data_IF_367165323575
#
_entry.id   IF_367165323575
#
_cell.length_a   1.000
_cell.length_b   1.000
_cell.length_c   1.000
_cell.angle_alpha   90.00
_cell.angle_beta   90.00
_cell.angle_gamma   90.00
#
_symmetry.space_group_name_H-M   'P 1'
#
loop_
_entity.id
_entity.type
_entity.pdbx_description
1 polymer ?
#
# COMPACT_ATOMS: atom_id res chain seq x y z
N UNK A 1 9.14 18.35 -9.93
CA UNK A 1 7.61 19.01 -9.80
C UNK A 1 6.85 17.81 -8.95
N UNK A 2 5.49 18.19 -8.81
CA UNK A 2 4.38 17.01 -8.14
C UNK A 2 4.07 16.70 -9.23
N UNK A 3 3.71 15.02 -9.27
CA UNK A 3 2.98 14.26 -10.25
C UNK A 3 1.39 14.78 -10.81
N UNK A 4 1.25 15.33 -11.95
CA UNK A 4 -0.07 16.14 -12.07
C UNK A 4 -1.77 15.18 -12.13
N UNK A 5 -0.93 14.09 -11.84
CA UNK A 5 -2.15 12.79 -11.08
C UNK A 5 -2.69 13.02 -9.66
N UNK A 6 -1.67 13.56 -8.77
CA UNK A 6 -1.88 13.58 -7.53
C UNK A 6 -2.77 14.01 -6.95
N UNK A 7 -3.80 15.39 -7.21
CA UNK A 7 -4.91 15.57 -7.09
C UNK A 7 -6.12 14.12 -7.21
N UNK A 8 -5.77 13.78 -8.42
CA UNK A 8 -6.96 12.20 -8.40
C UNK A 8 -6.96 11.13 -7.67
N UNK A 9 -5.50 10.99 -7.21
CA UNK A 9 -5.46 10.01 -6.40
C UNK A 9 -6.48 10.04 -4.73
N UNK A 10 -7.20 8.95 -4.25
CA UNK A 10 -7.71 8.63 -3.31
C UNK A 10 -7.35 9.18 -2.24
N UNK A 11 -5.88 8.69 -1.97
CA UNK A 11 -4.82 9.71 -0.74
C UNK A 11 -5.11 11.12 -0.91
N UNK A 12 -5.14 11.74 -1.70
CA UNK A 12 -4.97 13.52 -1.77
C UNK A 12 -6.52 13.04 -0.65
N UNK A 13 -7.48 13.13 -1.24
CA UNK A 13 -8.93 13.28 -0.28
C UNK A 13 -8.39 12.45 1.64
N UNK A 14 -8.13 11.05 1.37
CA UNK A 14 -7.54 10.66 2.93
C UNK A 14 -7.04 11.27 3.41
N UNK A 15 -5.49 11.74 3.16
CA UNK A 15 -5.06 12.90 3.60
C UNK A 15 -5.56 14.26 3.80
N UNK A 16 -6.43 14.44 3.23
CA UNK A 16 -7.06 16.17 4.08
C UNK A 16 -8.05 15.60 4.70
N UNK A 17 -8.98 14.38 4.91
CA UNK A 17 -9.75 13.38 5.80
C UNK A 17 -8.94 13.90 7.51
N UNK A 18 -7.82 12.71 7.14
CA UNK A 18 -6.26 12.53 8.29
C UNK A 18 -6.33 14.30 8.82
N UNK A 19 -5.79 15.20 8.13
CA UNK A 19 -5.06 15.94 8.55
C UNK A 19 -6.56 17.27 9.27
N UNK A 20 -7.72 17.16 8.41
CA UNK A 20 -8.62 17.47 9.27
C UNK A 20 -9.20 17.03 10.80
N UNK A 21 -8.87 15.74 10.82
CA UNK A 21 -8.89 15.45 12.19
C UNK A 21 -8.33 15.61 13.24
N UNK A 22 -6.45 15.45 12.95
CA UNK A 22 -5.38 16.19 13.16
C UNK A 22 -5.54 17.36 13.90
N UNK A 23 -6.42 18.30 12.90
CA UNK A 23 -6.30 20.05 13.51
C UNK A 23 -7.39 19.80 14.33
N UNK A 24 -8.40 19.07 14.88
CA UNK A 24 -8.98 19.05 15.84
C UNK A 24 -9.22 18.34 16.82
N UNK A 25 -8.23 17.16 16.88
CA UNK A 25 -7.62 16.45 17.83
C UNK A 25 -6.19 16.13 17.45
N UNK A 26 -5.23 16.88 18.51
CA UNK A 26 -4.06 17.12 18.00
C UNK A 26 -3.73 15.22 18.43
N UNK A 27 -2.47 14.27 18.19
CA UNK A 27 -2.60 13.24 17.99
C UNK A 27 -2.79 11.99 17.47
N UNK A 28 -4.57 12.39 16.11
CA UNK A 28 -5.20 11.07 16.25
C UNK A 28 -4.39 10.75 15.02
N UNK A 29 -3.60 11.32 14.50
CA UNK A 29 -2.72 10.36 13.10
C UNK A 29 -1.63 9.67 13.70
N UNK A 30 -1.57 10.07 14.98
CA UNK A 30 -0.43 9.07 15.59
C UNK A 30 -1.37 7.43 16.40
N UNK A 31 -2.60 7.93 17.15
CA UNK A 31 -3.59 7.50 17.04
C UNK A 31 -3.85 6.10 16.42
N UNK A 32 -4.19 6.20 14.95
CA UNK A 32 -4.61 5.44 13.83
C UNK A 32 -3.16 5.03 13.57
N UNK A 33 -2.00 5.28 13.38
CA UNK A 33 -1.21 4.53 12.91
C UNK A 33 -0.85 3.22 14.51
N UNK A 34 -0.87 3.66 15.60
CA UNK A 34 -0.44 2.86 16.49
C UNK A 34 -1.51 2.08 16.77
N UNK A 35 -2.70 2.21 16.23
CA UNK A 35 -3.71 0.70 16.38
C UNK A 35 -3.32 0.05 15.54
N UNK A 36 -3.08 0.63 14.36
CA UNK A 36 -3.22 -0.69 12.88
C UNK A 36 -1.88 -1.23 13.58
N UNK A 37 -0.28 -0.84 14.13
CA UNK A 37 0.58 -1.31 14.55
C UNK A 37 0.51 -2.58 15.50
N UNK A 38 -0.84 -2.39 16.28
CA UNK A 38 -1.19 -3.28 17.78
C UNK A 38 -1.86 -4.38 16.89
N UNK A 39 -2.47 -4.05 15.33
CA UNK A 39 -3.66 -5.38 15.36
C UNK A 39 -2.39 -5.87 14.03
N UNK A 40 -1.74 -5.61 13.23
CA UNK A 40 -0.28 -5.52 12.86
C UNK A 40 -0.21 -7.35 13.12
N UNK A 41 0.49 -7.59 14.24
CA UNK A 41 0.70 -9.35 14.80
C UNK A 41 -0.16 -9.92 14.76
N UNK A 42 -1.13 -9.51 15.00
CA UNK A 42 -2.70 -10.28 15.02
C UNK A 42 -2.81 -11.15 13.79
N UNK A 43 -3.12 -10.04 12.92
CA UNK A 43 -3.19 -10.38 11.30
C UNK A 43 -2.28 -11.51 10.63
N UNK A 44 -0.89 -11.07 11.45
CA UNK A 44 0.34 -11.80 11.12
C UNK A 44 0.28 -13.76 11.21
N UNK A 45 -0.57 -13.53 12.38
CA UNK A 45 -0.24 -14.97 12.90
C UNK A 45 -1.75 -15.96 12.28
N UNK A 46 -2.33 -15.62 11.62
CA UNK A 46 -3.79 -15.88 11.08
C UNK A 46 -3.50 -16.17 9.52
N UNK A 47 -2.75 -15.33 9.01
CA UNK A 47 -2.39 -15.87 8.02
C UNK A 47 -0.75 -16.40 7.31
N UNK A 48 -0.68 -17.56 6.83
CA UNK A 48 0.39 -17.79 6.04
C UNK A 48 0.36 -17.87 4.89
N UNK A 49 1.37 -16.75 4.66
CA UNK A 49 1.83 -16.42 3.00
C UNK A 49 3.05 -17.07 2.62
N UNK A 50 3.15 -17.76 1.62
CA UNK A 50 4.61 -18.12 0.97
C UNK A 50 4.67 -17.73 -0.22
N UNK A 51 5.76 -17.33 0.18
CA UNK A 51 6.15 -16.11 -1.18
C UNK A 51 7.39 -17.28 -1.90
N UNK A 52 7.23 -16.82 -3.00
CA UNK A 52 8.27 -17.60 -3.84
C UNK A 52 8.51 -16.89 -5.18
N UNK A 53 9.37 -17.19 -6.03
CA UNK A 53 10.20 -16.37 -7.40
C UNK A 53 9.01 -16.09 -8.08
N UNK A 54 9.46 -14.76 -8.95
CA UNK A 54 8.15 -14.34 -10.23
C UNK A 54 8.98 -15.34 -11.43
N UNK A 55 8.35 -16.17 -11.94
CA UNK A 55 8.48 -16.76 -13.23
C UNK A 55 9.29 -15.53 -14.04
N UNK A 56 9.13 -14.65 -14.45
CA UNK A 56 9.85 -13.90 -15.19
C UNK A 56 11.10 -12.62 -15.04
N UNK A 57 10.82 -12.18 -13.64
CA UNK A 57 12.17 -11.40 -12.88
C UNK A 57 12.54 -12.07 -11.88
N UNK A 58 11.99 -13.48 -11.44
CA UNK A 58 12.66 -13.67 -10.00
C UNK A 58 12.11 -13.06 -8.41
N UNK A 59 11.68 -11.77 -8.45
CA UNK A 59 11.14 -11.18 -7.31
C UNK A 59 10.01 -12.00 -6.66
N UNK A 60 10.25 -11.48 -5.54
CA UNK A 60 9.47 -12.18 -4.41
C UNK A 60 8.08 -11.78 -5.08
N UNK A 61 6.86 -13.20 -4.50
CA UNK A 61 5.10 -13.14 -4.66
C UNK A 61 4.98 -14.14 -4.13
N UNK A 62 3.48 -13.94 -3.94
CA UNK A 62 2.45 -14.75 -3.12
C UNK A 62 2.23 -15.61 -4.59
N UNK A 63 2.56 -15.17 -5.85
CA UNK A 63 1.42 -15.31 -7.34
C UNK A 63 2.57 -15.91 -8.19
N UNK A 64 2.41 -16.79 -8.98
CA UNK A 64 3.13 -17.31 -9.93
C UNK A 64 3.73 -16.16 -11.19
N UNK A 65 3.26 -15.15 -11.45
CA UNK A 65 4.05 -14.08 -11.97
C UNK A 65 3.89 -12.61 -10.72
N UNK A 66 4.56 -11.67 -10.52
CA UNK A 66 4.46 -11.04 -9.73
C UNK A 66 3.51 -9.46 -10.35
N UNK A 67 2.81 -8.88 -9.55
CA UNK A 67 1.99 -7.77 -10.23
C UNK A 67 2.46 -6.87 -10.98
N UNK A 68 3.51 -6.59 -10.86
CA UNK A 68 4.30 -5.53 -12.17
C UNK A 68 4.67 -6.18 -13.42
N UNK A 69 5.02 -7.74 -13.27
CA UNK A 69 5.16 -8.55 -14.80
C UNK A 69 4.08 -8.40 -15.36
N UNK A 70 2.71 -8.65 -14.42
CA UNK A 70 1.17 -8.87 -15.28
C UNK A 70 0.99 -7.76 -15.39
N UNK A 71 1.41 -6.45 -15.15
CA UNK A 71 1.04 -5.04 -15.62
C UNK A 71 1.88 -4.96 -16.90
N UNK A 72 2.89 -5.33 -17.38
CA UNK A 72 3.91 -5.23 -18.71
C UNK A 72 3.33 -6.06 -19.64
N UNK A 73 3.08 -7.24 -19.52
CA UNK A 73 1.86 -7.87 -20.44
C UNK A 73 0.41 -7.26 -20.82
N UNK A 74 0.09 -6.44 -19.93
CA UNK A 74 -1.17 -5.49 -20.31
C UNK A 74 -0.41 -4.40 -21.07
N UNK A 75 1.01 -4.06 -21.33
CA UNK A 75 1.19 -3.41 -22.12
C UNK A 75 1.50 -2.06 -21.37
N UNK A 76 1.30 -2.23 -19.66
CA UNK A 76 1.94 -0.82 -18.96
C UNK A 76 3.32 -1.22 -18.60
N UNK A 77 4.46 -0.39 -19.55
CA UNK A 77 5.45 -0.36 -18.70
C UNK A 77 5.84 0.58 -17.93
N UNK A 78 6.15 -0.22 -16.67
CA UNK A 78 6.85 0.73 -15.72
C UNK A 78 8.40 0.96 -16.48
N UNK A 79 8.59 2.09 -16.60
CA UNK A 79 9.62 2.92 -17.04
C UNK A 79 9.49 4.03 -15.83
#
# INVERSE_FOLDING_TARGET
EECRYVRYSMRDEVRYMLNKLESRHPGMKYAIVRAVDRLAPLIEREVEVQLKACRYCGEPTARDVCRACDLEELGIRAR
#
